data_IF_454880042962
#
_entry.id   IF_454880042962
#
_cell.length_a   1.000
_cell.length_b   1.000
_cell.length_c   1.000
_cell.angle_alpha   90.00
_cell.angle_beta   90.00
_cell.angle_gamma   90.00
#
_symmetry.space_group_name_H-M   'P 1'
#
loop_
_entity.id
_entity.type
_entity.pdbx_description
1 polymer ?
#
# COMPACT_ATOMS: atom_id res chain seq x y z
N UNK A 1 14.93 25.85 29.32
CA UNK A 1 14.90 24.67 28.17
C UNK A 1 15.31 24.78 26.83
N UNK A 2 16.44 25.46 26.54
CA UNK A 2 17.32 25.82 25.02
C UNK A 2 16.60 24.35 24.40
N UNK A 3 16.04 25.07 22.53
CA UNK A 3 15.32 24.00 21.59
C UNK A 3 16.90 23.95 21.01
N UNK A 4 17.82 23.17 20.81
CA UNK A 4 18.89 22.70 20.05
C UNK A 4 18.37 22.27 18.61
N UNK A 5 19.73 22.25 17.46
CA UNK A 5 19.36 21.55 16.33
C UNK A 5 18.52 20.03 16.80
N UNK A 6 19.37 19.20 17.52
CA UNK A 6 18.42 18.41 17.44
C UNK A 6 16.82 18.30 18.10
N UNK A 7 16.69 18.98 19.26
CA UNK A 7 15.24 19.16 19.40
C UNK A 7 14.03 19.57 18.01
N UNK A 8 14.81 20.88 17.35
CA UNK A 8 14.42 21.29 15.78
C UNK A 8 14.10 20.16 14.74
N UNK A 9 15.06 19.60 15.15
CA UNK A 9 15.35 17.87 13.78
C UNK A 9 14.02 16.69 14.36
N UNK A 10 13.92 16.53 15.39
CA UNK A 10 12.71 16.08 15.95
C UNK A 10 11.54 16.24 16.21
N UNK A 11 11.16 17.57 15.90
CA UNK A 11 10.12 18.16 16.33
C UNK A 11 9.70 18.40 14.52
N UNK A 12 10.08 18.35 13.69
CA UNK A 12 10.33 18.54 12.19
C UNK A 12 9.82 16.50 11.98
N UNK A 13 10.45 15.97 12.36
CA UNK A 13 10.30 14.42 12.15
C UNK A 13 8.84 14.23 12.41
N UNK A 14 8.61 14.42 13.55
CA UNK A 14 7.17 14.13 14.27
C UNK A 14 5.95 14.89 13.36
N UNK A 15 6.34 16.22 13.12
CA UNK A 15 5.38 16.81 12.29
C UNK A 15 4.99 16.04 10.82
N UNK A 16 6.43 15.55 10.24
CA UNK A 16 6.25 14.52 8.91
C UNK A 16 5.76 13.58 9.42
N UNK A 17 5.73 12.88 10.39
CA UNK A 17 4.60 11.36 10.48
C UNK A 17 3.50 12.08 10.56
N UNK A 18 3.19 12.70 11.29
CA UNK A 18 1.57 13.21 11.36
C UNK A 18 0.86 13.53 10.24
N UNK A 19 1.78 14.25 9.16
CA UNK A 19 1.25 14.86 7.71
C UNK A 19 1.11 13.73 7.04
N UNK A 20 1.89 12.85 7.44
CA UNK A 20 1.81 11.32 6.50
C UNK A 20 0.68 10.37 6.71
N UNK A 21 0.16 10.57 8.28
CA UNK A 21 -0.65 9.59 8.92
C UNK A 21 -2.11 10.27 8.45
N UNK A 22 -2.45 11.62 8.56
CA UNK A 22 -3.14 12.00 8.50
C UNK A 22 -3.83 12.13 6.84
N UNK A 23 -2.57 12.42 5.98
CA UNK A 23 -2.63 12.21 3.92
C UNK A 23 -3.26 10.34 3.96
N UNK A 24 -3.02 9.52 4.81
CA UNK A 24 -2.89 7.87 4.14
C UNK A 24 -4.29 7.68 4.29
N UNK A 25 -3.98 7.14 2.74
CA UNK A 25 -4.93 7.11 1.99
C UNK A 25 -5.56 5.54 2.75
N UNK A 26 -7.09 5.53 3.12
CA UNK A 26 -7.83 3.82 3.61
C UNK A 26 -7.72 3.46 2.23
N UNK A 27 -7.61 1.87 3.00
CA UNK A 27 -7.38 1.06 1.91
C UNK A 27 -8.83 0.50 1.15
N UNK A 28 -8.50 0.07 0.12
CA UNK A 28 -9.61 0.04 -0.60
C UNK A 28 -10.51 -1.52 -0.14
N UNK A 29 -11.94 -1.51 -0.36
CA UNK A 29 -12.38 -2.36 0.52
C UNK A 29 -12.42 -3.63 -0.50
N UNK A 30 -12.67 -4.89 -0.11
CA UNK A 30 -11.90 -6.14 -1.01
C UNK A 30 -12.82 -5.92 -2.27
N UNK A 31 -12.53 -6.69 -3.00
CA UNK A 31 -13.30 -6.95 -4.20
C UNK A 31 -13.86 -7.84 -4.26
N UNK A 32 -15.40 -8.18 -4.80
CA UNK A 32 -15.92 -9.06 -4.81
C UNK A 32 -15.58 -10.13 -5.83
N UNK A 33 -15.06 -9.92 -6.52
CA UNK A 33 -13.97 -10.70 -8.21
C UNK A 33 -12.82 -10.77 -7.98
N UNK A 34 -12.06 -11.64 -7.91
CA UNK A 34 -10.73 -11.96 -8.15
C UNK A 34 -10.29 -10.76 -9.10
N UNK A 35 -9.29 -10.10 -7.91
CA UNK A 35 -8.25 -9.20 -8.78
C UNK A 35 -7.15 -9.50 -9.64
N UNK A 36 -6.58 -11.03 -9.45
CA UNK A 36 -6.04 -11.54 -10.62
C UNK A 36 -7.12 -11.43 -12.26
N UNK A 37 -6.27 -10.46 -13.37
CA UNK A 37 -7.78 -10.54 -14.11
C UNK A 37 -8.04 -11.16 -14.56
N UNK A 38 -7.02 -12.46 -14.76
CA UNK A 38 -7.34 -13.46 -16.24
C UNK A 38 -8.28 -14.13 -15.10
N UNK A 39 -8.50 -14.45 -14.04
CA UNK A 39 -9.07 -15.49 -13.47
C UNK A 39 -10.76 -15.45 -13.41
N UNK A 40 -11.11 -14.41 -12.91
CA UNK A 40 -12.84 -13.92 -12.86
C UNK A 40 -13.42 -15.13 -11.60
N UNK A 41 -13.08 -15.93 -11.17
CA UNK A 41 -13.55 -16.15 -9.98
C UNK A 41 -13.94 -15.35 -8.48
N UNK A 42 -15.25 -15.61 -7.94
CA UNK A 42 -15.49 -14.72 -6.64
C UNK A 42 -14.08 -14.85 -5.54
N UNK A 43 -14.05 -13.56 -4.52
CA UNK A 43 -13.26 -13.91 -4.17
C UNK A 43 -13.12 -14.68 -2.53
N UNK A 44 -12.18 -14.66 -1.95
CA UNK A 44 -12.69 -15.12 -0.49
C UNK A 44 -12.94 -13.85 0.58
N UNK A 45 -13.69 -14.27 1.10
CA UNK A 45 -14.30 -13.14 2.29
C UNK A 45 -13.06 -12.54 3.17
N UNK A 46 -13.19 -11.13 2.76
CA UNK A 46 -12.29 -9.89 3.42
C UNK A 46 -10.64 -10.04 2.54
N UNK A 47 -10.75 -10.73 1.59
CA UNK A 47 -9.43 -10.55 1.04
C UNK A 47 -10.12 -10.04 -0.87
N UNK A 48 -9.17 -9.69 -2.32
CA UNK A 48 -9.39 -9.58 -3.57
C UNK A 48 -9.29 -10.31 -4.57
N UNK A 49 -8.71 -11.81 -3.67
CA UNK A 49 -8.76 -13.00 -4.42
C UNK A 49 -9.02 -14.42 -3.99
N UNK A 50 -9.54 -15.29 -5.40
CA UNK A 50 -10.06 -16.51 -4.64
C UNK A 50 -9.00 -17.84 -4.55
N UNK A 51 -7.72 -17.45 -4.62
CA UNK A 51 -6.63 -18.05 -3.67
C UNK A 51 -5.34 -17.08 -3.69
N UNK A 52 -4.38 -18.17 -2.73
CA UNK A 52 -3.09 -17.37 -2.59
C UNK A 52 -2.68 -17.35 -3.78
N UNK A 53 -2.50 -18.19 -4.72
CA UNK A 53 -1.59 -18.04 -6.01
C UNK A 53 -2.18 -17.19 -6.79
N UNK A 54 -3.03 -16.71 -6.99
CA UNK A 54 -4.32 -15.19 -7.34
C UNK A 54 -3.60 -14.39 -7.29
N UNK A 55 -3.43 -13.91 -5.85
CA UNK A 55 -2.36 -13.13 -4.99
C UNK A 55 -1.59 -12.72 -5.77
N UNK A 56 -0.52 -13.75 -5.87
CA UNK A 56 1.04 -13.90 -5.66
C UNK A 56 1.31 -13.30 -7.22
N UNK A 57 0.29 -13.60 -7.96
CA UNK A 57 0.63 -13.68 -9.79
C UNK A 57 0.47 -12.15 -9.74
N UNK A 58 -0.59 -11.55 -9.28
CA UNK A 58 -1.30 -10.00 -9.42
C UNK A 58 -0.23 -9.13 -8.44
N UNK A 59 0.91 -9.54 -7.31
CA UNK A 59 2.02 -9.20 -6.98
C UNK A 59 2.86 -8.94 -7.85
N UNK A 60 3.28 -10.16 -8.49
CA UNK A 60 4.34 -9.87 -9.43
C UNK A 60 4.09 -9.22 -10.66
N UNK A 61 3.03 -9.23 -11.29
CA UNK A 61 2.70 -8.24 -12.52
C UNK A 61 2.80 -6.80 -11.87
N UNK A 62 2.32 -6.44 -10.92
CA UNK A 62 2.42 -4.87 -9.95
C UNK A 62 3.79 -4.64 -10.46
N UNK A 63 4.45 -5.43 -9.67
CA UNK A 63 5.76 -5.20 -9.26
C UNK A 63 6.73 -5.07 -10.71
N UNK A 64 6.45 -6.00 -11.70
CA UNK A 64 6.98 -5.36 -12.91
C UNK A 64 6.39 -4.49 -13.83
N UNK A 65 5.15 -3.83 -13.61
CA UNK A 65 4.60 -2.61 -13.84
C UNK A 65 5.68 -1.20 -12.89
N UNK A 66 5.73 -1.54 -12.08
CA UNK A 66 6.34 -0.76 -11.23
C UNK A 66 7.48 -0.31 -11.75
N UNK A 67 8.43 -1.03 -11.97
CA UNK A 67 9.63 -1.88 -12.54
C UNK A 67 10.32 -0.84 -14.21
N UNK A 68 9.13 -1.08 -14.67
CA UNK A 68 8.76 -0.72 -16.55
C UNK A 68 8.70 0.91 -16.09
N UNK A 69 7.59 0.92 -15.23
CA UNK A 69 7.90 2.67 -14.70
C UNK A 69 8.70 3.71 -14.62
N UNK A 70 9.88 3.29 -14.24
CA UNK A 70 11.15 3.68 -14.22
C UNK A 70 12.27 3.91 -15.09
N UNK A 71 12.18 3.04 -16.00
CA UNK A 71 13.28 2.77 -17.34
C UNK A 71 12.65 3.92 -18.48
#
# INVERSE_FOLDING_TARGET
>A
MYADILDEAAAREQQLIEVALANRKAPEPPSPVCRNADCGEPSQPGTSYCCPECREDDERWQRAIQQRRVA
#
